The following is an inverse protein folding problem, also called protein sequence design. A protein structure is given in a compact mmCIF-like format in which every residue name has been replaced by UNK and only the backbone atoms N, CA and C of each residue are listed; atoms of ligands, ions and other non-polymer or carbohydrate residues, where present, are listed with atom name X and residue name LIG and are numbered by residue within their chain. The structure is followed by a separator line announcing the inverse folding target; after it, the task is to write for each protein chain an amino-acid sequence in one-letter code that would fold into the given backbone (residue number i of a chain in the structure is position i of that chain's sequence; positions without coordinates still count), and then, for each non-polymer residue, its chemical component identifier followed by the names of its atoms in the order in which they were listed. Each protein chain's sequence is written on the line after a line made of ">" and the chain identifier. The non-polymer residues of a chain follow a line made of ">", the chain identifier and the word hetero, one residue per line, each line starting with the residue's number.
data_IF_046690361778
#
_entry.id   IF_046690361778
#
_cell.length_a   1.000
_cell.length_b   1.000
_cell.length_c   1.000
_cell.angle_alpha   90.00
_cell.angle_beta   90.00
_cell.angle_gamma   90.00
#
_symmetry.space_group_name_H-M   'P 1'
#
loop_
_entity.id
_entity.type
_entity.pdbx_description
1 polymer ?
#
# COMPACT_ATOMS: atom_id res chain seq x y z
N UNK A 1 44.47 51.12 6.92
CA UNK A 1 43.50 51.57 7.21
C UNK A 1 43.28 52.25 6.43
N UNK A 2 42.14 52.41 5.25
CA UNK A 2 41.78 53.12 4.75
C UNK A 2 39.89 53.24 5.03
N UNK A 3 39.43 54.44 5.23
CA UNK A 3 38.18 54.84 5.88
C UNK A 3 37.38 54.92 4.17
N UNK A 4 36.35 53.83 4.52
CA UNK A 4 34.95 54.17 4.13
C UNK A 4 33.68 55.00 3.77
N UNK A 5 33.99 56.05 3.19
CA UNK A 5 32.73 56.97 2.95
C UNK A 5 31.67 56.31 2.34
N UNK A 6 30.32 56.44 3.12
CA UNK A 6 28.91 55.76 3.19
C UNK A 6 28.63 57.39 2.19
N UNK A 7 28.01 56.70 0.98
CA UNK A 7 27.27 57.96 -0.14
C UNK A 7 25.60 57.13 -0.30
N UNK A 8 24.98 58.29 0.47
CA UNK A 8 23.73 57.65 0.14
C UNK A 8 23.23 58.17 -1.06
N UNK A 9 22.84 56.75 -1.82
CA UNK A 9 22.19 56.52 -2.86
C UNK A 9 20.31 57.45 -2.96
N UNK A 10 20.31 58.45 -3.39
CA UNK A 10 18.90 58.90 -3.61
C UNK A 10 18.26 57.44 -4.04
N UNK A 11 17.06 57.25 -3.37
CA UNK A 11 16.06 56.71 -4.48
C UNK A 11 15.53 57.40 -4.80
N UNK A 12 15.13 57.83 -6.31
CA UNK A 12 14.80 58.27 -7.42
C UNK A 12 13.10 57.44 -7.15
N UNK A 13 12.59 58.03 -6.83
CA UNK A 13 10.65 58.57 -6.82
C UNK A 13 10.10 59.03 -7.72
N UNK A 14 9.52 58.56 -9.24
CA UNK A 14 8.81 59.73 -10.40
C UNK A 14 7.76 60.50 -9.51
N UNK A 15 7.43 62.06 -10.20
CA UNK A 15 6.57 62.59 -10.27
C UNK A 15 5.37 62.37 -10.10
N UNK A 16 4.65 63.18 -9.25
CA UNK A 16 2.72 62.69 -8.90
C UNK A 16 2.42 63.06 -10.27
N UNK A 17 2.99 63.82 -11.63
CA UNK A 17 2.53 64.03 -12.96
C UNK A 17 3.17 62.58 -13.53
N UNK A 18 3.85 62.00 -13.19
CA UNK A 18 4.50 60.81 -14.35
C UNK A 18 3.46 59.39 -13.37
N UNK A 19 3.19 59.63 -11.88
CA UNK A 19 2.17 58.66 -11.93
C UNK A 19 0.53 58.79 -12.14
N UNK A 20 0.46 59.84 -12.38
CA UNK A 20 -0.89 59.93 -12.87
C UNK A 20 -1.03 59.57 -14.52
N UNK A 21 -0.13 59.72 -15.27
CA UNK A 21 0.37 59.25 -16.64
C UNK A 21 0.43 57.87 -16.59
N UNK A 22 1.20 57.13 -15.74
CA UNK A 22 1.53 55.42 -15.76
C UNK A 22 -0.03 54.92 -15.49
N UNK A 23 -0.85 55.52 -14.14
CA UNK A 23 -1.83 54.86 -14.09
C UNK A 23 -3.26 55.43 -15.48
N UNK A 24 -3.02 56.38 -15.57
CA UNK A 24 -4.08 56.55 -17.19
C UNK A 24 -3.58 55.61 -18.73
N UNK A 25 -2.17 54.93 -18.65
CA UNK A 25 -1.98 54.32 -19.40
C UNK A 25 -2.33 52.91 -18.86
N UNK A 26 -2.16 52.32 -17.71
CA UNK A 26 -2.87 51.09 -17.08
C UNK A 26 -4.45 51.28 -16.95
N UNK A 27 -5.05 52.19 -17.19
CA UNK A 27 -6.84 52.05 -17.16
C UNK A 27 -6.71 52.22 -18.92
N UNK A 28 -5.91 52.55 -20.14
CA UNK A 28 -6.11 52.80 -21.37
C UNK A 28 -5.56 51.17 -22.39
N UNK A 29 -4.53 50.34 -21.48
CA UNK A 29 -4.46 49.16 -22.01
C UNK A 29 -5.12 47.89 -21.04
N UNK A 30 -6.00 48.63 -20.24
CA UNK A 30 -7.34 47.09 -19.85
C UNK A 30 -8.35 46.50 -20.80
N UNK A 31 -7.65 45.28 -21.13
CA UNK A 31 -8.68 44.63 -22.37
C UNK A 31 -10.12 45.00 -22.05
N UNK A 32 -10.64 45.48 -22.72
CA UNK A 32 -12.16 45.71 -23.09
C UNK A 32 -12.34 44.09 -22.50
N UNK A 33 -13.44 43.89 -21.69
CA UNK A 33 -13.89 42.73 -21.33
C UNK A 33 -14.49 41.42 -22.74
N UNK A 34 -13.92 40.66 -22.75
CA UNK A 34 -14.39 39.53 -23.63
C UNK A 34 -15.41 39.05 -23.79
N UNK A 35 -16.03 39.56 -24.48
CA UNK A 35 -17.46 38.65 -23.68
C UNK A 35 -17.23 36.78 -24.00
N UNK A 36 -17.54 36.62 -23.00
CA UNK A 36 -17.63 35.11 -21.96
C UNK A 36 -18.01 34.15 -22.82
N UNK A 37 -17.11 33.58 -23.69
CA UNK A 37 -16.92 32.26 -23.85
C UNK A 37 -17.86 31.09 -23.05
N UNK A 38 -19.04 31.06 -22.64
CA UNK A 38 -19.17 30.33 -21.79
C UNK A 38 -18.62 29.17 -21.28
N UNK A 39 -18.12 29.10 -20.40
CA UNK A 39 -17.21 28.22 -19.92
C UNK A 39 -17.71 26.38 -20.18
N UNK A 40 -17.03 25.91 -20.88
CA UNK A 40 -16.95 24.73 -21.80
C UNK A 40 -17.44 23.55 -20.32
N UNK A 41 -16.50 23.73 -19.44
CA UNK A 41 -17.17 23.23 -18.18
C UNK A 41 -18.63 23.31 -17.52
N UNK A 42 -19.13 24.19 -17.74
CA UNK A 42 -20.55 24.54 -17.41
C UNK A 42 -21.64 24.25 -18.14
N UNK A 43 -21.31 24.24 -19.85
CA UNK A 43 -21.88 23.73 -20.36
C UNK A 43 -21.98 21.86 -20.83
N UNK A 44 -20.43 21.15 -20.50
CA UNK A 44 -20.69 19.77 -20.05
C UNK A 44 -21.31 19.30 -18.54
N UNK A 45 -21.15 20.37 -17.67
CA UNK A 45 -22.24 19.61 -16.28
C UNK A 45 -23.61 20.01 -16.18
N UNK A 46 -23.75 20.79 -17.67
CA UNK A 46 -25.34 20.79 -18.09
C UNK A 46 -25.72 19.85 -18.94
N UNK A 47 -25.02 19.43 -19.62
CA UNK A 47 -25.58 18.21 -20.34
C UNK A 47 -25.80 16.61 -19.72
N UNK A 48 -24.39 16.73 -17.79
CA UNK A 48 -24.31 15.36 -17.39
C UNK A 48 -25.71 15.85 -16.45
N UNK A 49 -26.24 16.70 -16.07
CA UNK A 49 -27.30 16.53 -15.32
C UNK A 49 -28.62 16.49 -16.12
N UNK A 50 -28.72 17.09 -17.34
CA UNK A 50 -29.63 17.01 -18.10
C UNK A 50 -29.87 14.87 -18.47
N UNK A 51 -28.86 14.48 -18.58
CA UNK A 51 -28.75 13.25 -18.77
C UNK A 51 -29.39 12.52 -17.91
N UNK A 52 -28.79 12.54 -16.61
CA UNK A 52 -29.43 12.48 -15.15
C UNK A 52 -30.49 12.46 -14.77
N UNK A 53 -31.34 13.71 -15.13
CA UNK A 53 -32.89 13.59 -14.96
C UNK A 53 -33.35 13.07 -15.79
N UNK A 54 -32.82 13.01 -17.36
CA UNK A 54 -33.77 12.26 -18.35
C UNK A 54 -33.93 10.48 -17.62
N UNK A 55 -32.77 10.47 -17.26
CA UNK A 55 -33.08 8.66 -16.69
C UNK A 55 -33.51 8.72 -15.47
N UNK A 56 -33.34 9.43 -14.06
CA UNK A 56 -34.74 9.72 -13.48
C UNK A 56 -36.07 9.64 -13.98
N UNK A 57 -36.41 11.03 -15.10
CA UNK A 57 -37.73 10.16 -15.89
C UNK A 57 -37.91 9.13 -16.62
N UNK A 58 -37.14 8.45 -17.50
CA UNK A 58 -37.06 7.02 -17.63
C UNK A 58 -37.83 6.27 -16.56
N UNK A 59 -36.68 6.36 -15.49
CA UNK A 59 -37.02 5.36 -14.25
C UNK A 59 -38.88 5.46 -13.94
N UNK A 60 -39.06 6.92 -13.65
CA UNK A 60 -40.52 7.37 -12.89
C UNK A 60 -41.78 6.55 -14.52
N UNK A 61 -41.15 6.86 -15.28
CA UNK A 61 -42.28 6.72 -16.92
C UNK A 61 -42.19 5.09 -16.51
N UNK A 62 -41.05 4.53 -16.52
CA UNK A 62 -41.36 2.80 -16.30
C UNK A 62 -42.25 2.53 -14.95
N UNK A 63 -41.86 3.19 -14.33
CA UNK A 63 -42.88 3.05 -12.90
C UNK A 63 -43.96 3.09 -12.94
N UNK A 64 -44.18 4.27 -13.59
CA UNK A 64 -45.61 4.75 -14.07
C UNK A 64 -46.13 3.59 -14.67
N UNK A 65 -45.71 3.36 -15.93
CA UNK A 65 -46.46 2.29 -16.62
C UNK A 65 -46.42 1.15 -16.02
N UNK A 66 -45.52 0.45 -15.00
CA UNK A 66 -45.64 -0.63 -14.51
C UNK A 66 -46.89 -0.39 -13.55
N UNK A 67 -46.81 0.08 -12.82
CA UNK A 67 -48.58 0.84 -12.55
C UNK A 67 -49.83 0.61 -13.33
N UNK A 68 -49.97 1.03 -14.13
CA UNK A 68 -50.87 1.51 -15.56
C UNK A 68 -51.15 0.11 -16.16
N UNK A 69 -50.31 -1.35 -15.86
CA UNK A 69 -51.28 -2.46 -16.29
C UNK A 69 -51.95 -3.34 -15.84
N UNK A 70 -53.00 -3.61 -16.37
CA UNK A 70 -54.37 -3.78 -16.06
C UNK A 70 -54.19 -5.39 -15.54
N UNK A 71 -54.36 -4.70 -13.88
CA UNK A 71 -54.41 -5.93 -12.99
C UNK A 71 -55.16 -7.38 -13.53
N UNK A 72 -54.25 -8.36 -13.25
CA UNK A 72 -54.41 -9.41 -14.23
C UNK A 72 -55.64 -9.96 -13.50
N UNK A 73 -57.09 -10.43 -14.31
CA UNK A 73 -58.01 -10.83 -13.81
C UNK A 73 -57.46 -11.89 -13.20
N UNK A 74 -56.37 -13.00 -12.87
CA UNK A 74 -55.52 -13.30 -11.90
C UNK A 74 -55.35 -12.69 -10.16
N UNK A 75 -54.82 -11.32 -10.34
CA UNK A 75 -54.86 -10.48 -9.36
C UNK A 75 -56.38 -10.19 -8.40
N UNK A 76 -57.08 -9.43 -9.64
CA UNK A 76 -58.58 -9.53 -9.00
C UNK A 76 -59.33 -11.04 -8.38
N UNK A 77 -59.03 -11.79 -9.01
CA UNK A 77 -59.32 -13.30 -8.43
C UNK A 77 -58.56 -13.41 -6.89
N UNK A 78 -57.44 -13.52 -6.47
CA UNK A 78 -56.45 -13.07 -5.44
C UNK A 78 -57.28 -12.85 -4.66
N UNK A 79 -57.58 -11.56 -4.69
CA UNK A 79 -57.48 -10.69 -4.05
C UNK A 79 -59.56 -10.47 -3.50
N UNK A 80 -59.84 -11.01 -4.25
CA UNK A 80 -61.75 -11.44 -4.24
C UNK A 80 -61.78 -13.05 -3.24
N UNK A 81 -60.40 -13.78 -3.53
CA UNK A 81 -60.93 -15.03 -2.44
C UNK A 81 -60.12 -14.71 -1.01
N UNK A 82 -59.06 -13.22 -0.99
CA UNK A 82 -58.60 -12.95 0.37
C UNK A 82 -59.18 -11.98 1.22
N UNK A 83 -60.46 -11.50 0.54
CA UNK A 83 -61.57 -10.87 1.61
C UNK A 83 -62.93 -11.71 2.02
N UNK A 84 -63.28 -11.47 2.79
CA UNK A 84 -64.24 -12.69 3.44
C UNK A 84 -65.72 -11.71 2.74
N UNK A 85 -66.67 -13.08 2.76
CA UNK A 85 -67.66 -12.38 2.06
C UNK A 85 -68.56 -11.39 2.78
N UNK A 86 -69.42 -10.08 2.37
CA UNK A 86 -69.72 -9.10 3.53
C UNK A 86 -71.00 -9.50 3.88
N UNK A 87 -71.64 -9.02 5.08
CA UNK A 87 -73.13 -9.11 5.33
C UNK A 87 -74.27 -8.46 3.91
N UNK A 88 -73.33 -7.50 3.54
CA UNK A 88 -74.40 -7.46 2.23
C UNK A 88 -74.73 -8.33 0.64
N UNK A 89 -74.25 -9.51 1.22
CA UNK A 89 -74.06 -10.66 -0.06
C UNK A 89 -75.34 -11.39 0.26
N UNK A 90 -76.27 -11.73 -0.53
CA UNK A 90 -77.43 -12.34 -0.42
C UNK A 90 -76.82 -13.43 -0.14
N UNK A 91 -75.79 -13.98 -0.18
CA UNK A 91 -75.71 -15.87 0.24
C UNK A 91 -74.89 -15.80 1.49
N UNK A 92 -74.30 -14.50 1.85
CA UNK A 92 -74.18 -14.61 3.16
C UNK A 92 -75.26 -14.60 4.39
N UNK A 93 -76.52 -13.88 3.83
CA UNK A 93 -77.74 -13.26 4.81
C UNK A 93 -78.38 -15.02 4.42
N UNK A 94 -78.22 -15.57 3.64
CA UNK A 94 -79.51 -17.02 3.60
C UNK A 94 -78.73 -18.15 4.82
N UNK A 95 -76.92 -18.02 4.58
CA UNK A 95 -76.50 -18.72 5.56
C UNK A 95 -75.99 -18.62 6.98
N UNK A 96 -76.59 -16.92 7.12
CA UNK A 96 -77.36 -16.51 8.68
C UNK A 96 -78.31 -17.07 9.40
N UNK A 97 -79.42 -16.95 8.03
CA UNK A 97 -80.93 -17.44 8.75
C UNK A 97 -80.75 -19.10 8.81
N UNK A 98 -79.78 -19.97 8.06
CA UNK A 98 -79.35 -21.03 8.39
C UNK A 98 -78.86 -21.47 9.71
N UNK A 99 -78.08 -20.54 10.14
CA UNK A 99 -77.70 -20.51 11.88
C UNK A 99 -75.64 -20.42 11.50
N UNK A 100 -74.96 -20.54 10.32
CA UNK A 100 -74.09 -20.03 10.32
C UNK A 100 -73.57 -19.16 10.86
N UNK A 101 -72.67 -19.78 11.81
CA UNK A 101 -71.93 -18.35 12.65
C UNK A 101 -70.20 -18.12 11.61
N UNK A 102 -69.82 -16.01 11.32
CA UNK A 102 -68.37 -16.21 10.58
C UNK A 102 -67.20 -16.88 11.73
N UNK A 103 -66.84 -17.87 10.85
CA UNK A 103 -65.53 -18.08 11.54
C UNK A 103 -65.58 -19.62 11.88
N UNK A 104 -66.66 -20.61 11.95
CA UNK A 104 -67.38 -21.56 12.49
C UNK A 104 -67.19 -22.49 11.17
N UNK A 105 -67.00 -23.75 11.51
CA UNK A 105 -66.90 -24.53 10.27
C UNK A 105 -67.91 -25.57 9.93
N UNK A 106 -68.49 -25.65 8.97
CA UNK A 106 -69.75 -26.09 8.69
C UNK A 106 -69.78 -27.33 8.94
N UNK A 107 -71.37 -28.07 9.48
CA UNK A 107 -71.53 -29.52 9.78
C UNK A 107 -72.20 -29.47 11.24
N UNK A 108 -72.85 -30.98 11.35
CA UNK A 108 -73.21 -31.10 12.68
C UNK A 108 -72.57 -30.76 14.15
N UNK A 109 -71.34 -30.97 14.09
CA UNK A 109 -70.06 -30.56 14.66
C UNK A 109 -69.20 -29.68 14.77
N UNK A 110 -69.27 -28.91 13.39
CA UNK A 110 -68.60 -27.47 13.53
C UNK A 110 -67.29 -28.07 12.40
N UNK A 111 -67.51 -29.45 12.14
CA UNK A 111 -65.74 -29.97 11.25
C UNK A 111 -65.54 -29.51 10.18
N UNK A 112 -66.48 -28.94 9.45
CA UNK A 112 -66.03 -28.39 8.14
C UNK A 112 -65.04 -27.75 8.39
N UNK A 113 -64.30 -27.55 7.08
CA UNK A 113 -63.04 -26.24 7.21
C UNK A 113 -63.37 -24.88 7.46
N UNK A 114 -63.47 -24.34 8.01
CA UNK A 114 -63.40 -22.95 8.19
C UNK A 114 -62.92 -21.58 7.62
N UNK A 115 -61.76 -22.20 6.97
CA UNK A 115 -60.85 -21.67 5.93
C UNK A 115 -60.76 -22.22 4.46
N UNK A 116 -60.93 -21.68 3.56
CA UNK A 116 -61.42 -21.78 2.06
C UNK A 116 -59.72 -22.90 1.98
N UNK A 117 -60.24 -23.76 1.17
CA UNK A 117 -58.82 -24.58 0.36
C UNK A 117 -57.96 -23.67 -0.50
N UNK A 118 -56.77 -23.39 -0.29
CA UNK A 118 -56.00 -22.52 -1.42
C UNK A 118 -55.83 -23.95 -2.76
N UNK A 119 -56.61 -22.94 -4.03
CA UNK A 119 -56.39 -23.79 -5.21
C UNK A 119 -55.05 -22.83 -5.84
N UNK A 120 -54.01 -23.76 -6.27
CA UNK A 120 -52.89 -23.14 -6.64
C UNK A 120 -53.15 -23.47 -8.52
N UNK A 121 -53.43 -22.52 -9.19
CA UNK A 121 -54.17 -22.47 -10.67
C UNK A 121 -52.64 -21.94 -11.72
N UNK A 122 -52.50 -23.61 -12.21
CA UNK A 122 -50.48 -23.40 -12.76
C UNK A 122 -51.68 -23.02 -14.12
N UNK A 123 -50.55 -22.17 -14.54
CA UNK A 123 -50.67 -20.98 -15.72
C UNK A 123 -50.33 -21.49 -17.14
N UNK A 124 -49.22 -22.70 -16.74
CA UNK A 124 -48.23 -22.74 -17.53
C UNK A 124 -48.84 -24.59 -18.12
N UNK A 125 -48.85 -25.14 -19.70
CA UNK A 125 -48.91 -26.61 -19.92
C UNK A 125 -47.63 -27.17 -19.98
N UNK A 126 -46.69 -27.38 -18.27
CA UNK A 126 -45.76 -27.76 -18.43
C UNK A 126 -46.34 -29.04 -17.31
N UNK A 127 -45.15 -29.80 -17.70
CA UNK A 127 -45.35 -30.70 -16.38
C UNK A 127 -45.05 -30.67 -15.03
N UNK A 128 -46.44 -31.09 -13.90
CA UNK A 128 -45.96 -31.12 -12.60
C UNK A 128 -44.66 -31.70 -11.97
N UNK A 129 -44.09 -30.33 -11.54
CA UNK A 129 -43.07 -30.93 -11.21
C UNK A 129 -41.65 -29.82 -11.36
N UNK A 130 -41.92 -29.65 -13.27
CA UNK A 130 -40.89 -29.07 -13.29
C UNK A 130 -40.27 -27.94 -13.05
N UNK A 131 -41.43 -26.81 -12.42
CA UNK A 131 -41.04 -25.61 -11.75
C UNK A 131 -39.76 -25.34 -10.75
N UNK A 132 -40.54 -26.93 -10.02
CA UNK A 132 -39.55 -26.73 -8.15
C UNK A 132 -38.07 -27.09 -9.06
N UNK A 133 -38.15 -28.51 -10.02
CA UNK A 133 -36.99 -28.59 -10.57
C UNK A 133 -35.62 -27.59 -10.85
N UNK A 134 -36.68 -26.81 -12.09
CA UNK A 134 -36.25 -25.39 -12.46
C UNK A 134 -35.11 -24.52 -11.27
N UNK A 135 -36.26 -23.95 -10.41
CA UNK A 135 -35.74 -23.06 -9.39
C UNK A 135 -34.86 -23.95 -8.42
N UNK A 136 -34.79 -25.35 -7.58
CA UNK A 136 -33.50 -25.60 -7.33
C UNK A 136 -32.32 -25.51 -8.17
N UNK A 137 -32.44 -25.80 -9.67
CA UNK A 137 -31.36 -25.74 -10.78
C UNK A 137 -30.94 -23.98 -10.98
N UNK A 138 -31.84 -23.04 -11.00
CA UNK A 138 -31.24 -21.24 -10.30
C UNK A 138 -30.43 -21.22 -9.27
N UNK A 139 -31.31 -21.88 -8.43
CA UNK A 139 -30.42 -21.55 -6.52
C UNK A 139 -29.01 -22.04 -6.81
N UNK A 140 -28.85 -23.17 -7.10
CA UNK A 140 -27.54 -24.12 -7.07
C UNK A 140 -26.89 -23.40 -8.11
N UNK A 141 -27.53 -22.95 -9.02
CA UNK A 141 -26.30 -22.22 -10.05
C UNK A 141 -25.60 -20.76 -9.67
N UNK A 142 -26.86 -19.94 -9.29
CA UNK A 142 -26.32 -18.68 -8.45
C UNK A 142 -25.40 -18.67 -7.12
N UNK A 143 -25.83 -19.56 -6.39
CA UNK A 143 -24.81 -20.14 -5.46
C UNK A 143 -23.16 -20.90 -6.03
N UNK A 144 -23.89 -21.33 -7.10
CA UNK A 144 -21.91 -21.20 -7.57
C UNK A 144 -21.32 -20.42 -8.15
N UNK A 145 -21.88 -19.44 -8.60
CA UNK A 145 -21.63 -18.07 -9.33
C UNK A 145 -20.99 -17.18 -8.72
N UNK A 146 -21.82 -17.20 -7.30
CA UNK A 146 -21.40 -16.22 -5.90
C UNK A 146 -19.88 -17.20 -5.37
N UNK A 147 -19.74 -18.33 -5.23
CA UNK A 147 -18.78 -18.82 -4.65
C UNK A 147 -17.76 -18.55 -5.81
N UNK A 148 -17.91 -18.36 -7.13
CA UNK A 148 -16.88 -18.21 -7.95
C UNK A 148 -16.19 -16.78 -7.93
N UNK A 149 -17.24 -15.91 -7.91
CA UNK A 149 -17.18 -14.52 -7.55
C UNK A 149 -16.59 -13.78 -6.57
N UNK A 150 -16.72 -15.02 -5.02
CA UNK A 150 -15.74 -14.49 -4.12
C UNK A 150 -14.54 -15.20 -3.83
N UNK A 151 -14.43 -16.28 -4.91
CA UNK A 151 -12.71 -16.84 -4.83
C UNK A 151 -12.29 -15.74 -6.10
N UNK A 152 -13.06 -15.02 -6.68
CA UNK A 152 -11.78 -14.55 -7.46
C UNK A 152 -11.59 -13.48 -7.08
N UNK A 153 -12.64 -12.50 -6.12
CA UNK A 153 -12.36 -11.54 -5.07
C UNK A 153 -11.69 -11.70 -4.18
N UNK A 154 -11.04 -12.99 -3.60
CA UNK A 154 -9.86 -13.19 -2.65
C UNK A 154 -8.36 -13.60 -3.44
N UNK A 155 -8.88 -13.85 -4.67
CA UNK A 155 -7.44 -13.85 -5.42
C UNK A 155 -6.77 -12.30 -6.11
N UNK A 156 -8.07 -12.02 -6.18
CA UNK A 156 -7.56 -10.28 -6.41
C UNK A 156 -7.33 -9.74 -5.41
N UNK A 157 -7.88 -10.00 -4.50
CA UNK A 157 -7.27 -8.71 -2.79
C UNK A 157 -5.79 -9.66 -2.69
N UNK A 158 -5.42 -10.84 -2.69
CA UNK A 158 -4.09 -11.88 -2.38
C UNK A 158 -2.74 -11.16 -3.05
N UNK A 159 -3.49 -10.84 -4.62
CA UNK A 159 -2.25 -10.32 -5.50
C UNK A 159 -1.98 -9.01 -5.08
N UNK A 160 -2.88 -8.13 -4.96
CA UNK A 160 -2.90 -6.59 -4.29
C UNK A 160 -2.16 -6.55 -3.19
N UNK A 161 -2.20 -7.60 -2.40
CA UNK A 161 -1.68 -7.38 -1.07
C UNK A 161 -0.07 -7.31 -1.06
N UNK A 162 0.18 -8.62 -2.18
CA UNK A 162 1.70 -8.94 -2.41
C UNK A 162 2.35 -8.07 -3.41
N UNK A 163 1.61 -7.41 -4.02
CA UNK A 163 2.06 -6.17 -4.61
C UNK A 163 2.56 -5.35 -4.05
N UNK A 164 1.33 -4.95 -2.88
CA UNK A 164 1.76 -4.19 -1.99
C UNK A 164 3.53 -4.27 -1.30
N UNK A 165 3.26 -5.21 -0.98
CA UNK A 165 4.25 -5.94 -0.16
C UNK A 165 5.81 -6.19 -0.65
N UNK A 166 5.89 -6.19 -1.99
CA UNK A 166 7.16 -6.18 -3.12
C UNK A 166 7.04 -4.73 -3.67
N UNK A 167 6.37 -3.77 -3.16
CA UNK A 167 6.70 -2.26 -3.85
C UNK A 167 7.52 -1.82 -2.61
N UNK A 168 6.73 -2.13 -1.28
CA UNK A 168 7.37 -1.73 -0.19
C UNK A 168 8.86 -2.52 0.41
N UNK A 169 9.08 -3.15 0.05
CA UNK A 169 10.04 -4.15 -0.05
C UNK A 169 11.35 -3.27 -1.33
N UNK A 170 11.01 -3.26 -2.34
CA UNK A 170 11.46 -2.22 -3.51
C UNK A 170 11.87 -0.78 -2.69
N UNK A 171 11.57 -0.27 -2.11
CA UNK A 171 10.82 0.78 -1.78
C UNK A 171 12.24 1.17 -0.61
N UNK A 172 12.20 0.12 0.74
CA UNK A 172 13.06 0.10 1.69
C UNK A 172 14.55 -0.84 0.80
N UNK A 173 14.65 -1.10 0.01
CA UNK A 173 15.92 -1.47 -0.48
C UNK A 173 16.82 -0.18 -1.49
N UNK A 174 16.06 0.58 -1.93
CA UNK A 174 16.20 1.83 -2.57
C UNK A 174 16.83 2.92 -1.65
N UNK A 175 16.35 2.68 -0.26
CA UNK A 175 16.65 3.69 1.16
C UNK A 175 17.96 3.10 1.52
N UNK A 176 18.06 1.98 1.37
CA UNK A 176 19.96 1.14 1.81
C UNK A 176 20.04 1.29 0.84
N UNK A 177 20.07 1.37 -0.11
CA UNK A 177 21.11 1.76 -1.62
C UNK A 177 21.55 3.05 -1.42
N UNK A 178 21.05 4.14 -1.13
CA UNK A 178 20.90 5.49 -0.88
C UNK A 178 22.06 5.59 0.15
N UNK A 179 21.91 5.13 1.27
CA UNK A 179 22.52 5.25 2.33
C UNK A 179 23.65 4.56 2.59
N UNK A 180 23.68 3.13 2.11
CA UNK A 180 25.05 2.27 1.72
C UNK A 180 26.00 3.05 0.55
N UNK A 181 25.38 3.95 -0.53
CA UNK A 181 26.10 4.89 -0.86
C UNK A 181 26.85 5.74 -0.29
N UNK A 182 25.81 6.21 0.55
CA UNK A 182 26.94 7.48 1.79
C UNK A 182 27.36 7.42 2.13
N UNK A 183 26.94 5.73 3.10
CA UNK A 183 28.15 5.74 3.98
C UNK A 183 29.34 4.94 3.77
N UNK A 184 29.15 4.18 1.75
CA UNK A 184 30.60 4.19 2.03
C UNK A 184 31.57 5.00 1.16
N UNK A 185 30.84 6.17 1.02
CA UNK A 185 31.94 7.48 0.27
C UNK A 185 32.37 7.57 2.07
N UNK A 186 31.50 8.61 3.05
CA UNK A 186 32.14 8.42 4.04
C UNK A 186 33.38 7.78 4.75
N UNK A 187 33.14 6.07 5.01
CA UNK A 187 34.48 5.66 5.41
C UNK A 187 35.69 6.23 4.43
N UNK A 188 35.24 5.70 3.48
CA UNK A 188 36.04 6.12 1.87
C UNK A 188 37.03 7.62 2.52
N UNK A 189 36.40 8.61 2.73
CA UNK A 189 36.95 9.86 3.09
C UNK A 189 37.88 10.18 4.08
N UNK A 190 37.01 9.47 4.81
CA UNK A 190 37.80 9.15 6.59
C UNK A 190 38.90 8.27 6.78
N UNK A 191 38.82 7.14 5.91
CA UNK A 191 39.94 5.95 5.63
C UNK A 191 41.11 6.68 5.36
N UNK A 192 40.92 7.57 4.03
CA UNK A 192 42.07 8.41 3.73
C UNK A 192 42.52 9.40 4.44
N UNK A 193 42.00 9.96 4.75
CA UNK A 193 42.76 10.89 6.14
C UNK A 193 43.33 10.15 6.86
N UNK A 194 43.15 9.00 7.69
CA UNK A 194 44.16 8.30 8.15
C UNK A 194 44.80 7.66 7.55
N UNK A 195 44.97 7.55 6.29
CA UNK A 195 46.16 6.84 5.52
C UNK A 195 46.28 5.94 5.05
N UNK A 196 44.95 5.16 4.81
CA UNK A 196 44.35 4.42 4.41
C UNK A 196 44.47 4.26 2.73
N UNK A 197 44.61 3.00 1.70
CA UNK A 197 44.84 3.37 0.46
C UNK A 197 43.47 2.29 0.13
N UNK A 198 43.21 1.23 0.69
CA UNK A 198 42.32 0.63 0.19
C UNK A 198 41.54 -0.33 1.30
N UNK A 199 40.14 -0.64 1.30
CA UNK A 199 39.56 -0.70 2.27
C UNK A 199 38.56 -1.85 1.60
N UNK A 200 37.93 -3.63 2.38
CA UNK A 200 37.07 -3.75 1.63
C UNK A 200 35.53 -3.50 1.43
N UNK A 201 35.54 -2.18 2.31
CA UNK A 201 34.12 -1.44 2.34
C UNK A 201 33.47 -0.73 1.41
N UNK A 202 34.37 -0.36 0.63
CA UNK A 202 34.60 0.63 -0.25
C UNK A 202 34.12 0.81 -1.74
N UNK A 203 34.36 -1.07 -2.40
CA UNK A 203 33.72 -1.03 -3.40
C UNK A 203 32.25 -1.10 -3.23
N UNK A 204 31.31 -0.32 -3.94
CA UNK A 204 30.43 -0.77 -3.80
C UNK A 204 29.40 -0.78 -5.50
N UNK A 205 30.42 -0.81 -6.46
CA UNK A 205 29.92 -1.56 -7.77
C UNK A 205 31.86 -1.37 -8.41
N UNK A 206 31.87 -2.39 -9.50
CA UNK A 206 32.61 -2.55 -10.25
C UNK A 206 32.65 -1.17 -10.66
N UNK A 207 34.03 -0.32 -10.93
CA UNK A 207 33.41 0.48 -11.83
C UNK A 207 33.90 0.35 -13.41
N UNK A 208 32.28 0.51 -13.95
CA UNK A 208 32.21 0.14 -14.91
C UNK A 208 32.94 1.15 -15.86
N UNK A 209 34.56 1.21 -16.49
CA UNK A 209 34.94 1.90 -17.21
C UNK A 209 34.13 2.19 -18.70
N UNK A 210 33.56 3.55 -18.51
CA UNK A 210 32.77 4.05 -18.96
C UNK A 210 34.09 4.48 -20.56
N UNK A 211 34.95 3.46 -21.25
CA UNK A 211 35.28 3.84 -22.26
C UNK A 211 34.84 2.84 -23.68
N UNK A 212 34.14 3.59 -24.32
CA UNK A 212 33.66 2.87 -25.81
C UNK A 212 34.65 1.54 -26.35
N UNK A 213 35.57 0.93 -25.92
CA UNK A 213 36.38 0.19 -26.21
C UNK A 213 35.95 -1.67 -25.95
N UNK A 214 35.82 -2.31 -26.82
CA UNK A 214 34.56 -3.83 -26.24
C UNK A 214 35.72 -4.77 -26.53
N UNK A 215 36.97 -4.87 -26.18
CA UNK A 215 37.80 -5.61 -25.77
C UNK A 215 38.69 -5.76 -24.61
N UNK A 216 38.37 -4.89 -23.41
CA UNK A 216 39.03 -5.09 -21.93
C UNK A 216 37.47 -5.44 -21.13
N UNK A 217 37.31 -6.67 -21.29
CA UNK A 217 37.11 -7.89 -20.24
C UNK A 217 38.07 -8.08 -19.18
N UNK A 218 38.64 -7.21 -18.67
CA UNK A 218 39.73 -7.77 -17.18
C UNK A 218 38.79 -7.38 -15.79
N UNK A 219 38.15 -9.31 -16.09
CA UNK A 219 37.78 -9.80 -14.79
C UNK A 219 38.44 -9.29 -13.59
N UNK A 220 37.57 -7.94 -12.86
CA UNK A 220 38.16 -7.69 -12.21
C UNK A 220 38.17 -8.86 -10.80
N UNK A 221 39.24 -9.34 -10.67
CA UNK A 221 39.75 -10.22 -9.27
C UNK A 221 39.34 -9.14 -7.73
N UNK A 222 38.38 -9.58 -7.23
CA UNK A 222 37.78 -8.83 -6.27
C UNK A 222 38.50 -10.05 -5.48
N UNK A 223 39.14 -9.44 -4.33
CA UNK A 223 39.34 -10.44 -2.95
C UNK A 223 38.64 -10.90 -2.14
N UNK A 224 38.55 -12.17 -1.88
CA UNK A 224 37.52 -13.28 -1.03
C UNK A 224 36.99 -12.86 -0.40
N UNK A 225 36.98 -11.27 0.84
CA UNK A 225 37.00 -10.96 2.16
C UNK A 225 35.76 -9.81 1.32
N UNK A 226 36.15 -9.06 -0.25
CA UNK A 226 35.06 -7.99 -0.76
C UNK A 226 34.56 -8.50 -1.54
N UNK A 227 34.37 -10.27 -2.18
CA UNK A 227 33.15 -10.78 -2.88
C UNK A 227 32.58 -11.13 -1.45
N UNK A 228 32.95 -11.46 -0.57
CA UNK A 228 32.04 -12.07 0.82
C UNK A 228 30.94 -10.98 0.94
N UNK A 229 31.95 -9.54 1.30
CA UNK A 229 30.74 -8.43 1.52
C UNK A 229 29.87 -7.84 0.50
N UNK A 230 30.15 -7.90 -0.73
CA UNK A 230 28.93 -7.74 -1.88
C UNK A 230 28.20 -8.53 -2.00
N UNK A 231 28.34 -10.29 -1.85
CA UNK A 231 26.93 -10.85 -1.73
C UNK A 231 26.15 -10.87 -0.59
N UNK A 232 26.20 -10.35 0.42
CA UNK A 232 25.41 -9.92 1.55
C UNK A 232 24.19 -9.31 1.31
N UNK A 233 23.17 -9.07 1.76
CA UNK A 233 22.13 -8.02 1.78
C UNK A 233 22.28 -6.90 2.07
N UNK A 234 21.60 -5.94 1.29
CA UNK A 234 22.05 -4.32 1.69
C UNK A 234 22.15 -4.12 2.82
N UNK A 235 21.10 -4.42 3.57
CA UNK A 235 20.64 -4.39 4.63
C UNK A 235 22.26 -4.35 5.77
N UNK A 236 22.34 -5.66 5.55
CA UNK A 236 23.65 -6.21 6.27
C UNK A 236 25.15 -5.30 6.03
N UNK A 237 25.00 -5.07 4.38
CA UNK A 237 25.99 -4.70 4.14
C UNK A 237 26.35 -3.60 4.56
N UNK A 238 24.84 -2.07 4.75
CA UNK A 238 25.02 -1.12 5.51
C UNK A 238 25.46 -0.81 7.38
N UNK A 239 24.79 -2.45 7.61
CA UNK A 239 24.90 -2.10 9.07
C UNK A 239 26.26 -2.36 9.24
N UNK A 240 27.36 -3.32 8.02
CA UNK A 240 28.85 -3.33 8.88
C UNK A 240 29.32 -2.40 8.31
N UNK A 241 29.18 -1.44 7.09
CA UNK A 241 30.19 0.03 6.89
C UNK A 241 29.93 0.83 7.98
N UNK A 242 28.01 1.09 8.80
CA UNK A 242 28.09 1.97 10.03
C UNK A 242 28.59 1.27 11.02
N UNK A 243 28.79 0.29 11.15
CA UNK A 243 29.41 -0.14 12.60
C UNK A 243 30.65 0.29 12.46
N UNK A 244 31.58 -0.06 11.04
CA UNK A 244 32.84 0.42 11.14
C UNK A 244 33.21 2.08 11.23
N UNK A 245 32.03 2.89 10.63
CA UNK A 245 32.45 3.95 10.66
C UNK A 245 32.16 4.36 12.25
N UNK A 246 31.62 3.96 12.94
CA UNK A 246 31.30 4.27 14.56
C UNK A 246 32.69 3.58 15.52
N UNK A 247 33.01 2.45 15.19
CA UNK A 247 33.96 1.70 16.16
C UNK A 247 35.46 2.31 15.60
N UNK A 248 35.73 2.60 14.61
CA UNK A 248 37.28 3.34 14.09
C UNK A 248 37.12 4.60 14.02
N UNK A 249 36.03 5.50 14.14
CA UNK A 249 36.06 6.70 13.67
C UNK A 249 35.03 7.64 14.35
N UNK A 250 34.65 6.51 15.59
CA UNK A 250 33.54 7.24 16.34
C UNK A 250 32.59 8.40 15.89
N UNK A 251 32.22 8.13 14.08
CA UNK A 251 31.69 8.61 13.79
C UNK A 251 29.95 8.19 13.50
N UNK A 252 28.98 9.39 13.42
CA UNK A 252 27.69 8.76 12.88
C UNK A 252 27.07 9.38 11.76
N UNK A 253 27.10 8.58 10.77
CA UNK A 253 26.47 9.06 9.52
C UNK A 253 25.02 10.11 9.60
N UNK A 254 24.02 9.40 10.61
CA UNK A 254 22.80 10.05 10.74
C UNK A 254 22.83 11.75 11.53
N UNK A 255 23.91 11.38 12.40
CA UNK A 255 24.00 12.46 13.13
C UNK A 255 24.78 13.76 12.05
N UNK A 256 25.91 13.24 11.25
CA UNK A 256 26.96 13.96 10.30
C UNK A 256 28.04 14.47 11.37
N UNK A 257 28.11 13.68 12.68
CA UNK A 257 29.15 14.04 13.52
C UNK A 257 30.53 13.38 14.06
N UNK A 258 31.53 13.63 13.95
CA UNK A 258 32.45 12.57 14.73
C UNK A 258 33.04 12.92 16.15
N UNK A 259 32.93 11.91 16.88
CA UNK A 259 32.86 12.23 18.41
C UNK A 259 34.08 11.84 18.82
N UNK A 260 34.59 12.97 19.94
CA UNK A 260 36.30 12.66 20.58
C UNK A 260 36.04 10.90 21.44
N UNK A 261 35.49 10.05 21.60
CA UNK A 261 35.43 8.79 22.30
C UNK A 261 34.31 7.86 22.18
N UNK A 262 34.29 6.56 22.05
CA UNK A 262 33.58 5.62 21.57
C UNK A 262 32.17 5.55 22.55
N UNK A 263 32.99 6.47 24.46
CA UNK A 263 31.49 6.61 25.25
C UNK A 263 31.10 7.40 25.07
N UNK A 264 31.60 8.68 24.19
CA UNK A 264 30.82 9.95 23.81
C UNK A 264 29.40 9.74 22.74
N UNK A 265 29.81 8.56 21.86
CA UNK A 265 29.05 8.51 21.03
C UNK A 265 28.28 7.53 21.53
N UNK A 266 28.34 7.06 22.51
CA UNK A 266 27.46 5.82 23.23
C UNK A 266 26.12 6.68 23.76
N UNK A 267 26.53 7.69 24.54
CA UNK A 267 25.87 8.31 25.77
C UNK A 267 24.84 9.85 24.57
N UNK A 268 26.12 10.51 23.71
CA UNK A 268 25.05 11.53 22.84
C UNK A 268 24.33 11.67 21.91
N UNK A 269 25.03 9.87 21.05
CA UNK A 269 24.34 9.50 19.94
C UNK A 269 22.85 9.33 19.84
N UNK A 270 21.34 9.86 19.55
CA UNK A 270 20.08 9.08 19.56
C UNK A 270 20.24 7.76 18.88
N UNK A 271 21.06 7.12 18.43
CA UNK A 271 21.21 5.65 17.70
C UNK A 271 22.24 5.54 16.33
N UNK A 272 22.18 4.53 16.22
CA UNK A 272 22.67 3.75 14.97
C UNK A 272 21.45 3.34 13.43
N UNK A 273 20.55 3.65 13.53
CA UNK A 273 19.23 3.89 12.12
C UNK A 273 18.71 4.96 12.46
N UNK A 274 18.65 5.46 10.78
CA UNK A 274 17.30 6.55 10.63
C UNK A 274 16.93 6.44 11.37
N UNK A 275 15.81 5.46 12.27
CA UNK A 275 14.94 6.15 13.04
C UNK A 275 15.17 6.76 14.50
N UNK A 276 16.39 6.45 15.07
CA UNK A 276 17.03 6.36 16.28
C UNK A 276 17.53 7.93 16.12
N UNK A 277 17.63 8.61 14.73
CA UNK A 277 18.43 10.17 14.99
C UNK A 277 17.38 11.29 15.00
N UNK A 278 16.11 10.52 15.31
CA UNK A 278 15.30 11.80 15.71
C UNK A 278 15.17 12.18 17.36
N UNK A 279 15.61 12.47 18.28
CA UNK A 279 15.17 13.01 19.20
C UNK A 279 14.29 14.04 19.49
N UNK A 280 13.01 13.21 19.23
CA UNK A 280 11.46 13.93 19.59
C UNK A 280 10.61 13.23 18.78
N UNK A 281 10.26 12.17 18.37
CA UNK A 281 8.59 11.63 18.91
C UNK A 281 8.52 10.66 18.52
N UNK A 282 7.53 9.60 19.91
CA UNK A 282 7.68 8.29 20.14
C UNK A 282 6.71 7.62 19.36
N UNK A 283 6.84 6.40 19.63
CA UNK A 283 5.90 4.98 19.14
C UNK A 283 5.30 5.12 17.68
N UNK A 284 6.77 3.68 17.73
CA UNK A 284 6.04 2.26 17.05
C UNK A 284 7.02 1.23 16.61
N UNK A 285 6.73 0.15 16.70
CA UNK A 285 7.36 -1.52 16.27
C UNK A 285 8.48 -1.58 16.91
N UNK A 286 8.79 -2.19 17.42
CA UNK A 286 9.38 -3.10 18.13
C UNK A 286 9.02 -4.89 17.41
N UNK A 287 9.50 -4.88 15.98
CA UNK A 287 10.02 -6.65 15.84
C UNK A 287 10.97 -6.70 15.20
N UNK A 288 11.93 -7.15 15.55
CA UNK A 288 12.80 -8.10 14.63
C UNK A 288 13.99 -8.58 15.84
N UNK A 289 13.88 -10.15 16.03
CA UNK A 289 14.34 -11.31 16.65
C UNK A 289 16.39 -10.30 17.19
N UNK A 290 16.03 -10.40 18.31
CA UNK A 290 17.80 -10.32 19.28
C UNK A 290 18.18 -11.43 19.46
N UNK A 291 18.16 -12.57 18.53
CA UNK A 291 18.63 -13.76 19.24
C UNK A 291 19.34 -15.01 18.73
N UNK A 292 19.74 -14.48 17.21
CA UNK A 292 20.75 -15.75 16.44
C UNK A 292 22.19 -15.07 16.12
N UNK A 293 22.11 -14.70 15.77
CA UNK A 293 23.91 -13.67 14.82
C UNK A 293 25.08 -13.05 16.30
N UNK A 294 25.06 -13.81 17.22
CA UNK A 294 25.70 -13.25 18.12
C UNK A 294 26.79 -14.58 18.83
N UNK A 295 27.07 -15.60 17.79
CA UNK A 295 28.24 -16.21 17.53
C UNK A 295 28.55 -17.26 16.11
N UNK A 296 28.96 -16.49 15.25
CA UNK A 296 30.07 -16.49 14.17
C UNK A 296 30.70 -15.95 13.86
N UNK A 297 31.75 -15.59 13.29
CA UNK A 297 32.14 -14.90 12.97
C UNK A 297 33.25 -13.27 14.13
N UNK A 298 34.07 -13.51 14.34
CA UNK A 298 35.58 -12.90 15.35
C UNK A 298 36.50 -14.02 15.42
N UNK A 299 36.93 -14.48 14.42
CA UNK A 299 37.81 -14.60 14.12
C UNK A 299 39.03 -14.43 12.67
N UNK A 300 40.04 -13.87 12.92
CA UNK A 300 40.77 -13.13 11.54
C UNK A 300 40.21 -11.48 11.41
N UNK A 301 40.87 -10.86 12.52
CA UNK A 301 42.10 -9.63 12.01
C UNK A 301 43.11 -9.56 12.98
N UNK A 302 44.16 -9.41 13.24
CA UNK A 302 44.60 -8.88 14.17
C UNK A 302 45.25 -7.67 14.95
N UNK A 303 45.01 -7.61 15.86
CA UNK A 303 44.95 -6.09 16.40
C UNK A 303 47.12 -5.76 16.70
N UNK A 304 47.65 -5.01 15.90
CA UNK A 304 48.56 -5.00 15.65
C UNK A 304 48.83 -3.24 17.10
N UNK A 305 49.90 -3.99 17.83
CA UNK A 305 49.81 -2.29 18.20
C UNK A 305 51.51 -2.44 17.78
N UNK A 306 51.63 -0.89 17.41
CA UNK A 306 53.32 -0.62 17.22
C UNK A 306 54.05 -0.94 18.32
N UNK A 307 55.33 -1.06 17.70
CA UNK A 307 56.57 -1.21 18.61
C UNK A 307 56.99 -3.22 18.38
N UNK A 308 58.33 -3.49 17.99
CA UNK A 308 58.70 -4.71 18.14
C UNK A 308 58.57 -5.57 16.90
N UNK A 309 58.84 -5.83 15.92
CA UNK A 309 59.38 -6.42 14.49
C UNK A 309 60.28 -6.27 13.10
N UNK A 310 61.55 -6.01 14.50
CA UNK A 310 62.66 -6.18 13.84
C UNK A 310 63.82 -6.86 14.81
N UNK A 311 63.63 -8.51 14.31
CA UNK A 311 64.95 -9.24 15.09
C UNK A 311 64.34 -10.68 15.46
N UNK A 312 65.14 -11.66 14.85
CA UNK A 312 65.05 -13.41 15.11
C UNK A 312 65.12 -14.52 14.69
N UNK A 313 65.02 -14.52 13.50
CA UNK A 313 65.55 -15.73 12.38
C UNK A 313 66.16 -16.63 13.26
N UNK A 314 65.80 -18.15 13.36
CA UNK A 314 66.42 -19.19 13.52
C UNK A 314 65.97 -20.07 14.97
N UNK A 315 65.05 -21.25 14.68
CA UNK A 315 65.90 -22.17 14.90
C UNK A 315 64.40 -23.70 14.72
N UNK A 316 65.12 -24.31 13.56
CA UNK A 316 64.62 -25.93 13.58
C UNK A 316 64.33 -26.48 14.59
N UNK A 317 63.54 -27.43 14.29
CA UNK A 317 63.50 -28.89 15.16
C UNK A 317 62.10 -29.63 14.98
N UNK A 318 62.48 -30.67 14.11
CA UNK A 318 62.14 -31.97 13.69
C UNK A 318 60.46 -32.41 14.18
N UNK A 319 60.25 -33.37 13.61
CA UNK A 319 58.71 -34.51 13.80
C UNK A 319 58.32 -35.38 14.98
N UNK A 320 57.13 -35.62 14.69
CA UNK A 320 56.65 -36.93 15.40
C UNK A 320 55.62 -37.04 15.62
N UNK A 321 54.87 -37.72 14.84
CA UNK A 321 54.09 -39.58 14.88
C UNK A 321 52.45 -39.01 15.36
N UNK A 322 51.83 -39.22 14.42
CA UNK A 322 50.54 -40.18 14.08
C UNK A 322 49.97 -40.98 15.39
N UNK A 323 49.17 -41.41 16.09
CA UNK A 323 48.77 -42.33 16.86
C UNK A 323 47.66 -42.28 17.00
N UNK A 324 46.44 -43.39 16.43
CA UNK A 324 45.06 -43.06 15.96
C UNK A 324 44.60 -44.41 17.04
N UNK A 325 43.75 -43.62 17.62
CA UNK A 325 42.62 -44.19 18.84
C UNK A 325 42.09 -45.59 18.31
N UNK A 326 42.30 -46.80 18.37
CA UNK A 326 41.05 -47.84 18.39
C UNK A 326 40.41 -47.78 19.53
N UNK A 327 39.05 -48.00 19.14
CA UNK A 327 37.92 -49.35 19.50
C UNK A 327 36.55 -49.38 19.33
N UNK A 328 36.67 -50.91 19.33
CA UNK A 328 35.49 -51.66 19.06
C UNK A 328 35.80 -52.80 20.24
N UNK A 329 34.72 -53.11 20.84
CA UNK A 329 34.67 -54.06 21.96
C UNK A 329 35.11 -54.28 23.21
#
# INVERSE_FOLDING_TARGET
>A
MPTVQRTSKKLWLPSDRDRDQIDQKRHADKPAPTAEEPDELEALLDTYEQAAQADKQKVEDAQKEEKRKPTSMKDLRAEGLANPLTASNRGFQLLSKMGYQPGQGLGKTASGAAVPIAVEVKSTRTGLGIDESRKERQTRQAEMQLLRATKRQRQHAAKQTDFRGDQAAAAMNRTWEGQLKQAARTSEDLDRRAGLTESPLWPLEPKAETGDDPEDESEVVLDPVTAAFQELPLADRLQQTLHHLRQTYHYCLFCGHQYGSQGELASSCPGPSALSAFRGQTYLLLTIDRRSHQQQLWAVLPRASPEEAWSGVAALGTCTTRGMIINSS
#
